data_IF_910334919884
#
_entry.id   IF_910334919884
#
_cell.length_a   1.000
_cell.length_b   1.000
_cell.length_c   1.000
_cell.angle_alpha   90.00
_cell.angle_beta   90.00
_cell.angle_gamma   90.00
#
_symmetry.space_group_name_H-M   'P 1'
#
loop_
_entity.id
_entity.type
_entity.pdbx_description
1 polymer ?
#
# COMPACT_ATOMS: atom_id res chain seq x y z
N UNK A 1 -36.34 0.74 4.67
CA UNK A 1 -35.63 0.19 5.14
C UNK A 1 -33.89 -0.06 4.22
N UNK A 2 -33.84 1.22 4.29
CA UNK A 2 -32.66 0.92 3.11
C UNK A 2 -31.31 0.18 2.89
N UNK A 3 -31.25 -0.82 2.48
CA UNK A 3 -30.08 -1.94 2.54
C UNK A 3 -29.10 -1.46 2.51
N UNK A 4 -28.13 -1.27 3.62
CA UNK A 4 -26.68 -1.22 4.00
C UNK A 4 -25.81 -1.37 2.85
N UNK A 5 -26.29 -2.93 2.12
CA UNK A 5 -25.49 -3.44 1.15
C UNK A 5 -25.58 -2.92 -0.26
N UNK A 6 -26.44 -1.43 -0.27
CA UNK A 6 -26.28 -0.53 -1.54
C UNK A 6 -26.29 0.63 -1.18
N UNK A 7 -24.99 1.07 0.24
CA UNK A 7 -24.42 2.40 0.17
C UNK A 7 -23.18 1.99 -0.40
N UNK A 8 -22.76 2.92 -1.14
CA UNK A 8 -21.09 3.19 -1.41
C UNK A 8 -20.15 3.28 -0.15
N UNK A 9 -20.78 3.88 0.52
CA UNK A 9 -19.62 3.75 1.65
C UNK A 9 -19.09 1.81 2.35
N UNK A 10 -20.05 1.34 2.46
CA UNK A 10 -19.83 0.23 2.98
C UNK A 10 -19.45 -1.08 1.97
N UNK A 11 -19.15 -0.81 0.58
CA UNK A 11 -18.91 -1.32 -0.62
C UNK A 11 -17.19 -1.06 -0.50
N UNK A 12 -17.02 -0.04 -0.46
CA UNK A 12 -15.51 1.13 -0.44
C UNK A 12 -14.74 -0.03 0.62
N UNK A 13 -15.58 0.33 1.93
CA UNK A 13 -14.92 -0.23 3.58
C UNK A 13 -14.68 -1.54 3.15
N UNK A 14 -15.41 -2.54 2.38
CA UNK A 14 -15.00 -4.01 2.60
C UNK A 14 -13.97 -3.76 1.22
N UNK A 15 -13.71 -3.57 0.54
CA UNK A 15 -12.73 -3.55 -1.02
C UNK A 15 -11.53 -2.70 0.06
N UNK A 16 -11.30 -1.68 0.74
CA UNK A 16 -10.24 -1.38 2.09
C UNK A 16 -10.12 -2.59 3.11
N UNK A 17 -10.97 -2.95 3.76
CA UNK A 17 -10.94 -4.07 4.36
C UNK A 17 -9.86 -5.16 3.86
N UNK A 18 -10.27 -5.36 2.69
CA UNK A 18 -9.65 -7.10 2.33
C UNK A 18 -8.51 -6.19 2.08
N UNK A 19 -8.09 -5.40 1.68
CA UNK A 19 -6.52 -4.66 1.68
C UNK A 19 -5.70 -4.87 2.62
N UNK A 20 -6.38 -4.00 3.94
CA UNK A 20 -5.85 -4.16 5.27
C UNK A 20 -5.46 -5.50 5.65
N UNK A 21 -6.61 -6.17 5.37
CA UNK A 21 -6.56 -7.97 5.59
C UNK A 21 -5.21 -8.63 5.04
N UNK A 22 -5.02 -7.99 3.24
CA UNK A 22 -3.56 -8.51 2.95
C UNK A 22 -2.28 -8.21 3.46
N UNK A 23 -2.63 -6.79 3.79
CA UNK A 23 -1.50 -6.16 4.23
C UNK A 23 -0.63 -6.55 5.26
N UNK A 24 -1.84 -7.01 6.33
CA UNK A 24 -1.58 -7.84 7.72
C UNK A 24 -1.23 -9.16 7.28
N UNK A 25 -1.43 -9.62 6.22
CA UNK A 25 -1.07 -10.95 6.42
C UNK A 25 0.62 -10.77 5.63
N UNK A 26 0.59 -9.88 4.72
CA UNK A 26 2.26 -9.71 4.01
C UNK A 26 2.58 -9.19 5.34
N UNK A 27 2.74 -8.64 6.25
CA UNK A 27 3.64 -7.59 7.64
C UNK A 27 3.99 -9.09 8.55
N UNK A 28 3.07 -10.27 8.42
CA UNK A 28 3.32 -11.31 9.40
C UNK A 28 4.22 -12.29 8.40
N UNK A 29 4.30 -12.54 6.96
CA UNK A 29 4.75 -13.13 6.42
C UNK A 29 6.43 -12.20 6.82
N UNK A 30 6.74 -10.86 6.56
CA UNK A 30 7.68 -10.20 7.18
C UNK A 30 8.16 -10.17 8.22
N UNK A 31 7.59 -10.28 9.17
CA UNK A 31 7.67 -10.30 10.69
C UNK A 31 8.75 -12.25 10.59
N UNK A 32 8.55 -12.73 9.68
CA UNK A 32 8.93 -14.15 10.22
C UNK A 32 10.01 -15.01 8.94
N UNK A 33 10.22 -13.33 8.18
CA UNK A 33 11.22 -13.67 7.65
C UNK A 33 12.72 -13.18 7.72
N UNK A 34 13.55 -13.87 8.52
CA UNK A 34 14.73 -14.12 9.65
C UNK A 34 15.79 -13.70 8.52
N UNK A 35 16.20 -14.21 7.55
CA UNK A 35 17.30 -14.97 6.57
C UNK A 35 17.37 -14.65 5.58
N UNK A 36 15.99 -14.52 4.82
CA UNK A 36 16.93 -14.26 3.14
C UNK A 36 16.33 -12.41 3.42
N UNK A 37 17.62 -11.79 3.03
CA UNK A 37 17.47 -10.23 2.93
C UNK A 37 16.72 -9.37 1.53
N UNK A 38 17.59 -10.09 0.46
CA UNK A 38 16.27 -9.91 -0.60
C UNK A 38 14.63 -9.92 -0.45
N UNK A 39 13.82 -11.22 0.17
CA UNK A 39 12.83 -11.24 0.22
C UNK A 39 12.34 -10.42 1.38
N UNK A 40 13.11 -9.92 2.56
CA UNK A 40 12.79 -8.87 3.13
C UNK A 40 12.15 -7.48 3.09
N UNK A 41 13.54 -7.19 2.14
CA UNK A 41 13.63 -5.96 1.25
C UNK A 41 12.27 -5.90 0.73
N UNK A 42 11.63 -7.23 -0.67
CA UNK A 42 11.17 -6.81 -1.42
C UNK A 42 9.21 -6.61 -0.78
N UNK A 43 9.34 -7.80 0.31
CA UNK A 43 8.07 -7.22 1.49
C UNK A 43 8.13 -6.41 1.36
N UNK A 44 9.10 -5.34 2.52
CA UNK A 44 9.05 -4.04 2.62
C UNK A 44 8.64 -3.02 1.81
N UNK A 45 9.17 -3.16 0.62
CA UNK A 45 8.59 -2.44 -0.95
C UNK A 45 7.35 -2.87 -0.40
N UNK A 46 6.33 -3.60 -0.59
CA UNK A 46 5.13 -4.08 -1.13
C UNK A 46 4.36 -3.87 0.26
N UNK A 47 5.05 -3.46 1.76
CA UNK A 47 4.34 -3.25 2.76
C UNK A 47 4.16 -2.01 2.58
N UNK A 48 5.58 -1.26 2.41
CA UNK A 48 5.01 0.30 2.24
C UNK A 48 4.40 0.92 1.11
N UNK A 49 3.92 0.61 -0.10
CA UNK A 49 3.25 0.62 -1.49
C UNK A 49 1.92 0.44 -1.03
N UNK A 50 1.90 -0.86 -0.26
CA UNK A 50 0.14 -1.03 0.32
C UNK A 50 -0.17 -0.41 1.50
N UNK A 51 0.59 0.49 2.27
CA UNK A 51 -0.31 1.47 3.51
C UNK A 51 -0.34 2.51 3.08
N UNK A 52 0.87 3.41 1.70
CA UNK A 52 0.07 4.42 1.06
C UNK A 52 -0.81 4.44 -0.16
N UNK A 53 -1.25 3.51 -0.74
CA UNK A 53 -2.38 3.23 -1.12
C UNK A 53 -3.56 3.06 -0.57
N UNK A 54 -3.59 1.87 1.04
CA UNK A 54 -4.79 2.16 1.93
C UNK A 54 -4.72 3.49 2.35
N UNK A 55 -3.93 4.15 3.02
CA UNK A 55 -3.78 5.26 3.51
C UNK A 55 -4.70 6.13 2.86
N UNK A 56 -4.16 6.60 1.90
CA UNK A 56 -4.96 7.70 0.72
C UNK A 56 -6.38 7.18 0.39
N UNK A 57 -6.72 5.72 0.73
CA UNK A 57 -8.32 5.66 0.32
C UNK A 57 -8.76 5.76 1.77
N UNK A 58 -8.85 5.47 2.61
CA UNK A 58 -9.21 5.67 4.35
C UNK A 58 -9.58 7.70 4.31
N UNK A 59 -8.32 7.62 3.68
CA UNK A 59 -8.39 9.58 3.73
C UNK A 59 -9.41 10.00 2.65
N UNK A 60 -9.80 9.67 1.43
CA UNK A 60 -10.66 10.17 0.72
C UNK A 60 -12.21 9.11 1.01
N UNK A 61 -11.99 8.41 1.48
CA UNK A 61 -13.40 7.72 2.20
C UNK A 61 -13.84 8.65 4.01
N UNK A 62 -12.81 9.70 4.11
CA UNK A 62 -13.01 10.18 5.41
C UNK A 62 -13.53 11.49 4.99
N UNK A 63 -12.85 12.36 3.62
CA UNK A 63 -13.33 13.14 3.23
C UNK A 63 -15.08 13.38 2.48
N UNK A 64 -15.44 12.00 2.46
CA UNK A 64 -16.98 12.08 1.61
C UNK A 64 -17.59 11.71 3.47
N UNK A 65 -17.41 11.20 4.23
CA UNK A 65 -17.90 11.17 5.43
C UNK A 65 -18.23 12.20 5.81
N UNK A 66 -16.71 13.26 5.98
CA UNK A 66 -16.86 14.71 6.34
C UNK A 66 -17.98 15.85 5.51
N UNK A 67 -17.95 15.24 3.89
CA UNK A 67 -19.17 16.26 3.01
C UNK A 67 -20.32 15.69 3.76
N UNK A 68 -20.36 14.77 3.68
CA UNK A 68 -22.10 13.60 4.15
C UNK A 68 -22.35 14.45 5.69
N UNK A 69 -21.50 14.57 7.12
CA UNK A 69 -21.61 15.07 7.63
C UNK A 69 -22.12 16.55 7.70
N UNK A 70 -22.01 17.16 6.41
CA UNK A 70 -22.54 18.85 6.46
C UNK A 70 -23.90 19.09 6.42
N UNK A 71 -24.48 18.15 5.48
CA UNK A 71 -26.00 17.82 5.23
C UNK A 71 -26.57 16.57 5.14
N UNK A 72 -26.57 15.71 6.26
CA UNK A 72 -26.97 14.43 6.36
C UNK A 72 -28.29 14.27 6.63
N UNK A 73 -29.30 15.35 5.97
CA UNK A 73 -30.42 14.90 5.82
C UNK A 73 -30.67 14.43 4.16
N UNK A 74 -29.97 15.32 3.36
CA UNK A 74 -29.88 14.65 2.02
C UNK A 74 -29.21 13.58 1.45
N UNK A 75 -28.40 12.64 2.23
CA UNK A 75 -27.86 11.32 2.30
C UNK A 75 -28.92 10.65 2.99
N UNK A 76 -29.37 11.18 3.86
CA UNK A 76 -30.49 10.01 4.62
C UNK A 76 -29.37 9.48 5.84
N UNK A 77 -28.51 9.96 6.29
CA UNK A 77 -27.54 9.75 6.95
C UNK A 77 -27.70 9.93 8.66
N UNK A 78 -27.76 9.00 9.60
CA UNK A 78 -28.07 9.83 10.91
C UNK A 78 -26.56 9.47 11.59
N UNK A 79 -26.34 10.50 12.41
CA UNK A 79 -25.40 10.82 13.65
C UNK A 79 -24.83 9.51 13.88
N UNK A 80 -25.58 8.81 14.44
CA UNK A 80 -25.12 7.52 15.00
C UNK A 80 -24.47 6.98 13.88
N UNK A 81 -24.93 6.98 12.46
CA UNK A 81 -24.16 5.96 11.25
C UNK A 81 -22.95 7.00 10.87
N UNK A 82 -23.10 8.07 10.74
CA UNK A 82 -21.56 8.96 10.71
C UNK A 82 -20.54 8.61 11.66
N UNK A 83 -20.97 8.40 12.88
CA UNK A 83 -19.85 7.99 14.02
C UNK A 83 -19.09 6.67 13.61
N UNK A 84 -20.13 5.56 13.47
CA UNK A 84 -19.62 4.74 12.85
C UNK A 84 -18.66 4.25 11.48
N UNK A 85 -18.98 5.65 10.77
CA UNK A 85 -18.15 5.55 9.54
C UNK A 85 -16.77 6.23 9.99
N UNK A 86 -16.94 7.03 10.77
CA UNK A 86 -15.41 8.12 11.22
C UNK A 86 -14.50 6.92 12.19
N UNK A 87 -15.38 6.23 12.98
CA UNK A 87 -14.78 5.25 13.54
C UNK A 87 -14.07 4.10 13.25
N UNK A 88 -14.39 3.79 12.35
CA UNK A 88 -13.99 2.68 11.05
C UNK A 88 -12.86 2.97 10.57
N UNK A 89 -12.82 4.50 10.16
CA UNK A 89 -12.34 4.94 9.26
C UNK A 89 -10.67 5.72 9.96
N UNK A 90 -10.92 5.61 11.15
CA UNK A 90 -9.63 5.89 12.49
C UNK A 90 -9.44 4.67 12.75
N UNK A 91 -9.90 3.85 12.72
CA UNK A 91 -9.20 2.50 13.52
C UNK A 91 -8.72 1.84 11.69
N UNK A 92 -8.79 2.25 10.63
CA UNK A 92 -7.91 1.50 9.32
C UNK A 92 -6.83 2.42 9.39
N UNK A 93 -6.75 3.66 9.33
CA UNK A 93 -5.88 4.66 9.17
C UNK A 93 -4.76 4.11 10.64
N UNK A 94 -4.88 3.71 11.57
CA UNK A 94 -4.08 3.53 13.10
C UNK A 94 -3.66 2.41 13.06
N UNK A 95 -4.39 1.37 12.04
CA UNK A 95 -3.74 -0.05 11.83
C UNK A 95 -2.32 0.06 10.85
N UNK A 96 -2.77 0.93 9.53
CA UNK A 96 -1.74 0.75 8.60
C UNK A 96 -0.18 1.70 9.05
N UNK A 97 -1.17 3.15 9.62
CA UNK A 97 0.10 3.67 10.31
C UNK A 97 1.05 2.66 11.76
N UNK A 98 0.20 1.82 12.39
CA UNK A 98 1.46 0.99 12.87
C UNK A 98 1.93 -0.38 12.38
N UNK A 99 1.61 -1.04 11.06
CA UNK A 99 2.58 -1.53 10.31
C UNK A 99 3.63 -0.70 9.63
N UNK A 100 3.33 0.82 8.88
CA UNK A 100 4.47 1.46 8.41
C UNK A 100 4.98 1.65 9.24
N UNK A 101 5.34 2.25 10.37
CA UNK A 101 5.86 2.18 11.66
C UNK A 101 7.02 1.10 11.76
N UNK A 102 6.36 -0.05 12.27
CA UNK A 102 7.08 -1.27 12.38
C UNK A 102 8.03 -2.02 11.24
N UNK A 103 7.19 -1.42 9.76
CA UNK A 103 8.29 -1.97 8.89
C UNK A 103 9.56 -0.93 8.81
N UNK A 104 9.16 0.56 9.10
CA UNK A 104 10.25 1.59 8.88
C UNK A 104 11.52 1.62 10.24
N UNK A 105 10.72 0.92 11.46
CA UNK A 105 11.86 0.20 12.57
C UNK A 105 12.66 -0.50 12.25
N UNK A 106 11.85 -1.73 11.53
CA UNK A 106 12.58 -2.83 10.60
C UNK A 106 13.68 -2.81 10.01
N UNK A 107 13.69 -1.29 9.36
CA UNK A 107 14.48 -1.04 8.09
C UNK A 107 15.80 -0.60 8.80
N UNK A 108 15.83 0.43 9.64
CA UNK A 108 16.65 0.63 10.64
C UNK A 108 17.32 -0.63 11.08
N UNK A 109 17.20 -1.79 11.27
CA UNK A 109 17.62 -2.55 11.79
C UNK A 109 17.97 -3.79 10.71
N UNK A 110 17.70 -3.79 9.78
CA UNK A 110 18.47 -4.59 8.51
C UNK A 110 19.76 -3.80 8.09
N UNK A 111 19.67 -2.35 8.41
CA UNK A 111 20.90 -1.16 8.38
C UNK A 111 21.69 -1.31 9.28
N UNK A 112 20.97 -1.08 10.04
CA UNK A 112 21.99 -1.48 11.51
C UNK A 112 22.77 -3.03 12.04
N UNK A 113 21.90 -3.93 11.16
CA UNK A 113 22.83 -5.11 10.95
C UNK A 113 23.62 -4.98 10.31
N UNK A 114 23.77 -4.35 9.07
CA UNK A 114 24.75 -4.48 8.24
C UNK A 114 25.61 -3.66 8.20
N UNK A 115 25.24 -2.45 9.23
CA UNK A 115 26.56 -1.61 9.73
C UNK A 115 27.54 -2.11 10.86
N UNK A 116 26.30 -3.67 12.05
CA UNK A 116 26.96 -3.98 13.19
C UNK A 116 28.15 -5.04 12.54
N UNK A 117 27.55 -5.84 11.01
CA UNK A 117 28.45 -6.82 10.88
C UNK A 117 29.97 -6.02 10.01
N UNK A 118 29.96 -5.22 9.67
CA UNK A 118 30.50 -3.72 9.20
C UNK A 118 31.19 -3.62 10.54
N UNK A 119 30.73 -3.04 11.58
CA UNK A 119 31.51 -2.46 12.56
C UNK A 119 32.19 -3.63 13.62
N UNK A 120 31.44 -4.54 14.18
CA UNK A 120 31.78 -5.66 13.99
C UNK A 120 33.82 -6.29 13.65
N UNK A 121 33.81 -6.73 12.02
CA UNK A 121 34.75 -6.38 11.02
C UNK A 121 35.79 -5.74 10.84
N UNK A 122 35.15 -4.04 11.37
CA UNK A 122 36.04 -3.47 11.36
C UNK A 122 36.91 -3.36 12.96
N UNK A 123 36.59 -3.55 14.33
CA UNK A 123 37.05 -3.94 15.61
C UNK A 123 38.08 -5.45 15.32
N UNK A 124 37.27 -6.18 14.48
CA UNK A 124 38.27 -7.39 14.33
C UNK A 124 39.06 -7.05 13.00
N UNK A 125 39.09 -6.66 12.29
CA UNK A 125 40.40 -6.03 11.49
C UNK A 125 41.36 -4.86 11.92
N UNK A 126 40.80 -4.21 13.34
CA UNK A 126 41.68 -3.85 13.86
C UNK A 126 42.49 -4.49 14.76
N UNK A 127 43.18 -5.24 14.26
CA UNK A 127 43.91 -5.53 15.35
C UNK A 127 44.90 -5.18 16.63
N UNK A 128 45.10 -5.73 17.55
CA UNK A 128 46.14 -4.87 18.93
C UNK A 128 46.98 -5.49 17.90
N UNK A 129 47.93 -4.41 17.35
CA UNK A 129 49.57 -4.84 17.48
C UNK A 129 50.16 -5.08 18.60
N UNK A 130 50.57 -6.35 18.79
CA UNK A 130 50.86 -6.64 20.08
C UNK A 130 51.84 -7.87 20.36
N UNK A 131 52.65 -8.65 19.43
CA UNK A 131 53.75 -9.28 19.98
C UNK A 131 54.08 -10.48 19.39
N UNK A 132 55.77 -10.27 19.37
CA UNK A 132 56.41 -11.33 18.26
C UNK A 132 56.22 -13.13 18.62
N UNK A 133 56.58 -14.33 18.39
CA UNK A 133 56.55 -15.14 18.75
C UNK A 133 55.77 -16.51 18.22
N UNK A 134 56.00 -17.13 16.74
CA UNK A 134 55.29 -18.41 17.17
C UNK A 134 54.55 -19.17 16.51
N UNK A 135 55.36 -19.41 15.57
CA UNK A 135 54.75 -20.95 14.70
C UNK A 135 52.99 -21.01 14.21
N UNK A 136 52.58 -20.85 13.20
CA UNK A 136 51.61 -21.79 12.76
C UNK A 136 51.37 -20.49 11.49
N UNK A 137 51.35 -20.63 10.07
CA UNK A 137 51.07 -20.08 9.23
C UNK A 137 49.64 -20.61 8.65
N UNK A 138 48.54 -19.42 8.67
CA UNK A 138 47.15 -20.01 8.42
C UNK A 138 47.50 -18.99 6.95
N UNK A 139 46.75 -20.19 5.97
CA UNK A 139 46.77 -19.96 4.41
C UNK A 139 46.12 -18.24 4.41
N UNK A 140 47.28 -16.95 4.45
CA UNK A 140 46.70 -15.74 4.42
C UNK A 140 46.22 -14.79 2.49
N UNK A 141 45.86 -16.22 1.95
CA UNK A 141 45.11 -15.96 0.75
C UNK A 141 44.41 -16.69 0.69
N UNK A 142 43.50 -17.05 1.66
CA UNK A 142 42.03 -17.62 1.61
C UNK A 142 41.22 -16.74 2.21
N UNK A 143 41.79 -16.02 3.52
CA UNK A 143 41.07 -14.86 4.13
C UNK A 143 41.16 -13.89 3.66
N UNK A 144 42.24 -13.52 2.65
CA UNK A 144 42.07 -12.15 1.47
C UNK A 144 41.12 -12.06 0.83
N UNK A 145 41.23 -13.39 0.42
CA UNK A 145 40.22 -13.20 -1.03
C UNK A 145 38.81 -13.36 -0.18
N UNK A 146 38.40 -13.91 0.92
CA UNK A 146 36.53 -13.80 1.52
C UNK A 146 37.13 -12.61 2.13
N UNK A 147 37.77 -11.94 2.34
CA UNK A 147 37.72 -10.12 2.64
C UNK A 147 37.09 -9.09 1.59
N UNK A 148 38.16 -9.70 0.55
CA UNK A 148 37.85 -8.94 -0.87
C UNK A 148 36.34 -8.95 -1.26
N UNK A 149 35.77 -9.93 -1.38
CA UNK A 149 34.80 -11.10 -1.84
C UNK A 149 33.59 -11.04 -0.83
N UNK A 150 33.55 -10.85 0.58
CA UNK A 150 32.53 -10.00 1.45
C UNK A 150 32.72 -8.50 1.69
N UNK A 151 33.64 -7.73 1.27
CA UNK A 151 33.70 -6.10 1.62
C UNK A 151 33.14 -5.87 0.09
N UNK A 152 33.21 -6.18 -1.38
CA UNK A 152 32.28 -5.87 -2.39
C UNK A 152 31.18 -6.41 -2.48
N UNK A 153 30.88 -7.63 -1.78
CA UNK A 153 29.10 -7.96 -1.83
C UNK A 153 28.70 -7.01 -0.99
N UNK A 154 28.79 -6.69 0.31
CA UNK A 154 28.32 -5.53 1.21
C UNK A 154 28.06 -4.29 0.86
N UNK A 155 29.20 -3.68 -0.19
CA UNK A 155 28.95 -2.69 -1.14
C UNK A 155 27.84 -2.62 -1.86
N UNK A 156 28.09 -3.52 -2.75
CA UNK A 156 26.40 -4.15 -3.70
C UNK A 156 25.14 -3.90 -3.09
N UNK A 157 24.99 -5.14 -1.83
CA UNK A 157 23.47 -4.43 -0.49
C UNK A 157 23.55 -3.11 -0.42
N UNK A 158 24.34 -2.43 -0.28
CA UNK A 158 24.19 -1.05 0.21
C UNK A 158 23.37 -0.39 -1.01
N UNK A 159 24.19 -0.45 -2.13
CA UNK A 159 23.98 0.42 -3.30
C UNK A 159 23.15 0.11 -3.71
N UNK A 160 21.79 -1.23 -3.44
CA UNK A 160 20.45 -2.08 -3.88
C UNK A 160 19.91 -1.47 -3.02
N UNK A 161 20.20 -0.93 -1.94
CA UNK A 161 19.58 -0.61 -0.93
C UNK A 161 19.06 0.83 -0.55
N UNK A 162 19.83 1.80 -1.25
CA UNK A 162 19.92 3.45 -2.08
C UNK A 162 18.67 3.47 -2.94
N UNK A 163 19.42 2.68 -4.10
CA UNK A 163 18.37 2.85 -5.02
C UNK A 163 16.89 2.45 -4.93
N UNK A 164 16.44 1.56 -4.59
CA UNK A 164 15.18 1.04 -4.13
C UNK A 164 14.71 2.31 -2.82
N UNK A 165 15.11 2.58 -2.24
CA UNK A 165 14.93 3.94 -1.82
C UNK A 165 14.00 5.05 -2.47
N UNK A 166 14.95 5.47 -3.42
CA UNK A 166 14.84 6.28 -4.83
C UNK A 166 13.38 6.06 -5.53
N UNK A 167 13.34 4.34 -5.69
CA UNK A 167 12.52 4.21 -6.53
C UNK A 167 11.46 3.98 -5.15
N UNK A 168 10.94 3.81 -4.19
CA UNK A 168 10.07 4.33 -3.46
C UNK A 168 9.62 5.39 -3.68
N UNK A 169 10.40 6.69 -3.33
CA UNK A 169 10.25 7.92 -3.86
C UNK A 169 8.88 8.29 -4.92
N UNK A 170 9.65 7.44 -5.80
CA UNK A 170 8.96 7.70 -7.20
C UNK A 170 7.56 6.86 -7.41
N UNK A 171 7.75 5.87 -6.68
CA UNK A 171 6.57 4.75 -6.63
C UNK A 171 5.55 5.53 -5.78
N UNK A 172 5.36 6.23 -4.61
CA UNK A 172 4.30 6.88 -3.31
C UNK A 172 3.87 7.89 -4.56
N UNK A 173 4.85 8.72 -5.49
CA UNK A 173 4.22 9.79 -6.19
C UNK A 173 3.22 9.48 -7.38
N UNK A 174 4.01 8.26 -7.50
CA UNK A 174 3.01 7.43 -9.13
C UNK A 174 1.76 6.88 -8.43
N UNK A 175 1.58 6.29 -7.44
CA UNK A 175 0.23 5.59 -6.79
C UNK A 175 -0.49 7.01 -6.02
N UNK A 176 0.01 7.83 -6.00
CA UNK A 176 -0.80 9.24 -5.55
C UNK A 176 -1.43 9.62 -6.84
N UNK A 177 -0.49 9.82 -8.48
CA UNK A 177 -1.11 10.33 -9.20
C UNK A 177 -2.17 9.18 -9.84
N UNK A 178 -2.16 7.36 -9.97
CA UNK A 178 -2.73 6.86 -10.07
C UNK A 178 -3.94 6.90 -9.70
N UNK A 179 -3.74 7.07 -8.25
CA UNK A 179 -5.08 6.99 -7.52
C UNK A 179 -5.84 8.11 -7.68
N UNK A 180 -5.38 9.71 -8.12
CA UNK A 180 -6.13 10.28 -8.89
C UNK A 180 -6.53 10.00 -10.31
N UNK A 181 -5.81 9.65 -11.11
CA UNK A 181 -6.79 9.29 -12.19
C UNK A 181 -7.81 8.04 -12.10
N UNK A 182 -7.80 6.92 -10.87
CA UNK A 182 -8.35 6.06 -10.45
C UNK A 182 -9.53 6.63 -10.54
N UNK A 183 -10.08 7.68 -9.61
CA UNK A 183 -11.14 9.06 -9.61
C UNK A 183 -11.55 9.81 -10.66
N UNK A 184 -10.75 9.77 -11.47
CA UNK A 184 -11.49 10.53 -12.57
C UNK A 184 -12.17 9.76 -13.19
N UNK A 185 -11.44 8.43 -13.64
CA UNK A 185 -12.40 7.21 -14.18
C UNK A 185 -13.40 6.92 -13.30
N UNK A 186 -13.20 6.85 -12.37
CA UNK A 186 -14.87 6.51 -11.74
C UNK A 186 -16.20 7.52 -11.48
N UNK A 187 -15.65 8.86 -11.84
CA UNK A 187 -16.68 9.71 -12.04
C UNK A 187 -17.09 9.99 -13.20
N UNK A 188 -15.73 9.70 -14.29
CA UNK A 188 -16.58 9.79 -15.67
C UNK A 188 -17.54 8.07 -16.13
N UNK A 189 -17.42 7.05 -15.62
CA UNK A 189 -18.19 5.88 -15.58
C UNK A 189 -19.42 5.92 -14.86
N UNK A 190 -19.69 6.84 -14.07
CA UNK A 190 -20.41 6.77 -12.92
C UNK A 190 -21.73 7.95 -14.00
N UNK A 191 -20.62 8.86 -14.44
CA UNK A 191 -21.33 9.69 -15.14
C UNK A 191 -21.99 8.91 -16.53
N UNK A 192 -21.22 8.41 -17.14
CA UNK A 192 -21.74 7.33 -18.03
C UNK A 192 -22.96 6.48 -17.88
N UNK A 193 -22.97 5.91 -16.68
CA UNK A 193 -24.35 4.95 -16.08
C UNK A 193 -25.49 5.72 -15.56
N UNK A 194 -25.23 7.15 -15.64
CA UNK A 194 -26.55 8.06 -15.55
C UNK A 194 -27.09 8.25 -16.96
N UNK A 195 -26.05 8.68 -17.82
CA UNK A 195 -26.43 9.27 -19.53
C UNK A 195 -26.85 7.49 -20.34
N UNK A 196 -26.60 6.33 -19.41
CA UNK A 196 -27.32 5.32 -20.48
C UNK A 196 -28.56 4.97 -19.95
N UNK A 197 -28.59 5.53 -18.50
CA UNK A 197 -30.12 5.18 -18.14
C UNK A 197 -30.91 5.87 -18.43
N UNK A 198 -30.55 7.51 -18.85
CA UNK A 198 -31.81 8.46 -19.28
C UNK A 198 -31.48 7.69 -20.90
N UNK A 199 -30.93 7.31 -21.80
CA UNK A 199 -30.65 7.09 -23.13
C UNK A 199 -31.69 5.81 -22.91
N UNK A 200 -31.75 4.76 -22.32
CA UNK A 200 -32.78 3.64 -21.85
C UNK A 200 -34.35 4.59 -21.94
N UNK A 201 -34.61 5.41 -20.43
CA UNK A 201 -35.41 5.75 -20.30
C UNK A 201 -36.26 6.52 -21.96
N UNK A 202 -35.54 7.70 -23.05
CA UNK A 202 -35.65 7.90 -23.80
C UNK A 202 -35.60 6.99 -24.80
N UNK A 203 -35.29 5.74 -24.78
CA UNK A 203 -35.51 4.49 -25.86
C UNK A 203 -37.12 3.78 -25.51
N UNK A 204 -37.49 3.42 -24.61
CA UNK A 204 -38.57 3.04 -24.08
C UNK A 204 -39.83 4.18 -24.31
N UNK A 205 -39.38 5.32 -23.97
CA UNK A 205 -41.02 6.15 -24.01
C UNK A 205 -41.09 6.64 -25.61
N UNK A 206 -39.89 6.36 -26.49
CA UNK A 206 -39.96 6.27 -27.78
C UNK A 206 -40.47 5.19 -28.62
N UNK A 207 -40.38 3.76 -28.07
CA UNK A 207 -40.66 2.74 -28.13
C UNK A 207 -42.42 2.77 -27.66
N UNK A 208 -42.52 2.92 -26.76
CA UNK A 208 -44.27 3.22 -26.29
C UNK A 208 -45.07 4.06 -27.46
N UNK A 209 -44.19 4.97 -27.84
CA UNK A 209 -44.88 5.87 -29.09
C UNK A 209 -44.70 5.35 -30.45
N UNK A 210 -43.49 4.37 -30.34
CA UNK A 210 -44.49 3.55 -31.83
C UNK A 210 -44.70 2.55 -31.76
N UNK A 211 -45.15 1.81 -30.86
CA UNK A 211 -46.01 0.95 -30.24
C UNK A 211 -48.04 1.37 -30.10
N UNK A 212 -47.75 2.63 -29.60
CA UNK A 212 -49.22 3.59 -29.55
C UNK A 212 -49.33 3.80 -31.51
N UNK A 213 -48.46 4.38 -32.32
CA UNK A 213 -48.74 4.77 -33.58
C UNK A 213 -49.18 3.10 -34.47
N UNK A 214 -48.12 2.14 -34.12
CA UNK A 214 -48.79 0.67 -35.01
C UNK A 214 -50.21 0.39 -34.18
N UNK A 215 -50.28 0.62 -33.18
CA UNK A 215 -51.56 -0.11 -32.78
C UNK A 215 -53.06 0.90 -33.32
N UNK A 216 -52.61 2.11 -33.58
CA UNK A 216 -53.38 2.88 -34.24
C UNK A 216 -53.48 2.66 -36.09
N UNK A 217 -52.28 1.92 -37.01
CA UNK A 217 -52.29 1.88 -38.47
C UNK A 217 -53.29 0.59 -38.23
N UNK A 218 -54.66 1.56 -39.21
CA UNK A 218 -55.83 0.07 -39.84
C UNK A 218 -54.77 -0.27 -40.98
N UNK A 219 -54.54 -1.93 -40.38
CA UNK A 219 -54.35 -2.80 -42.03
C UNK A 219 -54.72 -2.20 -43.20
#
# INVERSE_FOLDING_TARGET
MSSSAQDPFYIVKEEIQDSVDKLQSTFHQWENVSSNIGERVQLTKELLSGCDSIGWQVDELDKAIAVAARDPSWYGINEGELEKRRKWTSTARTQVDTVRKAVEAGKGQSNAFSTNVNGMRQELMRAPNDHPYGGSRPNYYEAQDNDVFISSESDRQLLLIKQQDEELDELSASVQRIGGVGLTIHEELTGQEKIIHELGLDMDTTTNRLDFVQVYLPS
#
